data_IF_310483576369
#
_entry.id   IF_310483576369
#
_cell.length_a   1.000
_cell.length_b   1.000
_cell.length_c   1.000
_cell.angle_alpha   90.00
_cell.angle_beta   90.00
_cell.angle_gamma   90.00
#
_symmetry.space_group_name_H-M   'P 1'
#
loop_
_entity.id
_entity.type
_entity.pdbx_description
1 polymer ?
#
# COMPACT_ATOMS: atom_id res chain seq x y z
N UNK A 1 8.50 23.99 7.54
CA UNK A 1 8.06 24.21 6.46
C UNK A 1 7.57 22.21 6.80
N UNK A 2 6.65 22.24 6.61
CA UNK A 2 6.53 20.65 6.80
C UNK A 2 5.70 19.98 5.27
N UNK A 3 5.70 19.00 4.93
CA UNK A 3 5.13 18.06 3.72
C UNK A 3 4.53 16.99 4.19
N UNK A 4 3.77 16.80 3.14
CA UNK A 4 2.53 15.66 2.97
C UNK A 4 3.11 15.04 1.92
N UNK A 5 3.01 13.97 1.85
CA UNK A 5 3.09 12.64 0.78
C UNK A 5 1.69 12.23 0.44
N UNK A 6 1.24 11.77 -0.92
CA UNK A 6 0.03 11.68 -0.89
C UNK A 6 0.42 10.48 -2.42
N UNK A 7 -0.52 9.87 -2.23
CA UNK A 7 -0.35 8.55 -3.47
C UNK A 7 -2.11 8.11 -3.06
N UNK A 8 -2.35 7.66 -4.37
CA UNK A 8 -3.95 7.22 -4.62
C UNK A 8 -3.54 5.49 -4.78
N UNK A 9 -4.53 4.91 -3.98
CA UNK A 9 -4.55 3.26 -3.47
C UNK A 9 -4.16 2.57 -4.76
N UNK A 10 -5.18 3.11 -5.70
CA UNK A 10 -4.78 2.07 -7.06
C UNK A 10 -3.41 1.73 -7.72
N UNK A 11 -2.66 3.12 -7.29
CA UNK A 11 -1.31 3.57 -8.04
C UNK A 11 -0.02 2.84 -6.80
N UNK A 12 -0.81 1.84 -5.69
CA UNK A 12 0.01 1.35 -4.50
C UNK A 12 -0.17 -0.66 -4.81
N UNK A 13 1.26 -0.69 -4.81
CA UNK A 13 1.41 -2.33 -5.16
C UNK A 13 2.18 -2.84 -4.26
N UNK A 14 2.07 -4.74 -3.86
CA UNK A 14 3.03 -5.25 -3.15
C UNK A 14 3.93 -5.63 -4.11
N UNK A 15 5.23 -6.01 -3.33
CA UNK A 15 6.92 -5.91 -4.03
C UNK A 15 6.81 -7.67 -2.84
N UNK A 16 7.98 -8.53 -3.51
CA UNK A 16 8.34 -9.59 -3.26
C UNK A 16 9.80 -9.24 -2.13
N UNK A 17 10.65 -7.99 -2.36
CA UNK A 17 11.35 -7.59 -1.78
C UNK A 17 11.53 -5.65 -2.25
N UNK A 18 12.38 -5.26 -1.31
CA UNK A 18 12.99 -3.76 -1.48
C UNK A 18 14.00 -3.89 -3.29
N UNK A 19 13.85 -4.06 -4.07
CA UNK A 19 14.65 -3.71 -4.93
C UNK A 19 13.96 -2.61 -5.97
N UNK A 20 12.78 -1.73 -5.36
CA UNK A 20 12.39 -0.58 -6.15
C UNK A 20 12.69 0.77 -4.85
N UNK A 21 12.96 1.50 -5.56
CA UNK A 21 13.44 2.97 -4.34
C UNK A 21 12.55 3.41 -3.27
N UNK A 22 11.08 2.99 -3.79
CA UNK A 22 10.35 3.46 -2.89
C UNK A 22 8.64 2.28 -2.07
N UNK A 23 9.63 1.84 -1.74
CA UNK A 23 9.05 0.76 -0.69
C UNK A 23 8.57 0.47 0.84
N UNK A 24 7.72 0.66 1.83
CA UNK A 24 7.83 0.53 2.61
C UNK A 24 7.32 -0.79 3.74
N UNK A 25 7.77 -1.49 4.36
CA UNK A 25 7.35 -2.36 5.48
C UNK A 25 5.91 -2.63 6.11
N UNK A 26 5.06 -2.78 6.02
CA UNK A 26 4.07 -3.03 6.33
C UNK A 26 3.19 -4.26 7.18
N UNK A 27 2.13 -4.44 7.73
CA UNK A 27 1.74 -5.77 8.39
C UNK A 27 0.35 -5.21 8.36
N UNK A 28 -0.34 -6.43 7.04
CA UNK A 28 -1.72 -6.13 6.82
C UNK A 28 -2.46 -6.30 7.64
N UNK A 29 -3.22 -5.29 8.35
CA UNK A 29 -4.53 -5.56 9.19
C UNK A 29 -5.77 -6.22 8.66
N UNK A 30 -6.48 -5.68 7.79
CA UNK A 30 -7.46 -6.02 7.10
C UNK A 30 -7.50 -6.26 5.27
N UNK A 31 -8.53 -6.97 5.40
CA UNK A 31 -8.56 -7.29 4.13
C UNK A 31 -10.39 -6.88 3.79
N UNK A 32 -11.00 -5.59 2.61
CA UNK A 32 -12.07 -5.66 2.34
C UNK A 32 -12.57 -5.99 0.91
N UNK A 33 -13.64 -6.76 0.70
CA UNK A 33 -13.89 -7.00 -0.24
C UNK A 33 -15.22 -6.38 -1.03
N UNK A 34 -14.73 -5.55 -1.95
CA UNK A 34 -16.02 -4.88 -2.55
C UNK A 34 -15.92 -5.16 -4.07
N UNK A 35 -16.95 -5.72 -4.17
CA UNK A 35 -17.56 -6.64 -5.83
C UNK A 35 -16.08 -6.60 -6.56
N UNK A 36 -15.49 -6.09 -7.42
CA UNK A 36 -14.54 -6.22 -8.48
C UNK A 36 -13.41 -5.65 -7.77
N UNK A 37 -13.05 -5.15 -6.36
CA UNK A 37 -11.81 -4.33 -5.83
C UNK A 37 -12.15 -4.92 -5.00
N UNK A 38 -10.92 -5.65 -4.34
CA UNK A 38 -10.26 -5.93 -3.00
C UNK A 38 -9.65 -4.95 -2.27
N UNK A 39 -9.59 -4.44 -1.28
CA UNK A 39 -8.71 -2.81 -0.82
C UNK A 39 -7.69 -3.73 0.81
N UNK A 40 -6.74 -3.57 0.82
CA UNK A 40 -6.04 -4.03 1.70
C UNK A 40 -5.30 -3.00 2.41
N UNK A 41 -6.06 -2.86 3.86
CA UNK A 41 -5.67 -2.15 4.72
C UNK A 41 -4.13 -2.57 5.57
N UNK A 42 -3.04 -1.65 5.33
CA UNK A 42 -2.23 -2.11 6.01
C UNK A 42 -1.56 -1.25 6.90
N UNK A 43 -0.74 -1.44 7.73
CA UNK A 43 -0.04 -0.65 9.07
C UNK A 43 1.34 -0.45 8.73
N UNK A 44 1.24 0.28 8.48
CA UNK A 44 3.52 0.74 8.37
C UNK A 44 4.27 0.92 10.16
N UNK A 45 5.32 0.49 9.99
CA UNK A 45 6.09 0.52 11.65
C UNK A 45 5.60 1.64 12.49
N UNK A 46 5.33 2.89 11.82
CA UNK A 46 5.34 4.52 12.05
C UNK A 46 3.83 4.46 13.00
N UNK A 47 3.15 3.70 12.15
CA UNK A 47 1.85 3.47 12.95
C UNK A 47 0.98 4.45 11.51
N UNK A 48 1.05 4.09 10.61
CA UNK A 48 0.53 5.20 9.43
C UNK A 48 -0.53 3.78 9.01
N UNK A 49 -1.61 4.67 8.23
CA UNK A 49 -2.27 3.27 7.37
C UNK A 49 -1.94 3.53 6.20
N UNK A 50 -1.88 2.58 5.25
CA UNK A 50 -1.72 2.40 3.83
C UNK A 50 -2.70 1.74 3.22
N UNK A 51 -3.63 2.63 1.89
CA UNK A 51 -4.46 1.61 1.34
C UNK A 51 -4.02 1.06 -0.17
N UNK A 52 -3.89 -0.44 -0.11
CA UNK A 52 -3.46 -0.88 -1.37
C UNK A 52 -4.96 -1.25 -1.61
N UNK A 53 -4.90 -1.07 -3.52
CA UNK A 53 -6.10 -1.29 -4.18
C UNK A 53 -5.52 -2.21 -5.24
N UNK A 54 -6.13 -3.66 -5.42
CA UNK A 54 -6.54 -4.44 -6.27
C UNK A 54 -7.36 -5.09 -6.79
N UNK A 55 -7.41 -5.16 -8.42
CA UNK A 55 -8.89 -5.96 -8.89
C UNK A 55 -8.77 -7.66 -8.32
N UNK A 56 -9.81 -7.82 -7.92
CA UNK A 56 -10.24 -9.16 -7.61
C UNK A 56 -9.51 -11.06 -8.04
N UNK A 57 -9.03 -10.13 -9.42
CA UNK A 57 -8.20 -11.80 -9.87
C UNK A 57 -6.63 -11.84 -9.48
N UNK A 58 -5.99 -10.75 -8.96
CA UNK A 58 -4.80 -10.76 -8.22
C UNK A 58 -4.46 -11.14 -7.05
N UNK A 59 -5.69 -11.89 -6.36
CA UNK A 59 -5.59 -12.69 -4.93
C UNK A 59 -4.03 -13.60 -5.02
N UNK A 60 -3.28 -12.76 -4.13
CA UNK A 60 -1.88 -13.87 -3.54
C UNK A 60 -3.09 -14.40 -2.23
N UNK A 61 -2.50 -15.32 -2.01
CA UNK A 61 -2.65 -16.11 -0.63
C UNK A 61 -2.29 -15.30 0.28
N UNK A 62 -3.04 -14.31 0.69
CA UNK A 62 -2.11 -13.52 2.04
C UNK A 62 -3.32 -12.96 3.20
N UNK A 63 -2.90 -12.98 4.26
CA UNK A 63 -4.35 -13.16 5.51
C UNK A 63 -3.97 -11.89 6.55
N UNK A 64 -4.13 -11.31 7.38
CA UNK A 64 -4.31 -10.42 8.31
C UNK A 64 -3.12 -11.37 9.38
N UNK A 65 -2.06 -9.84 9.42
CA UNK A 65 -0.84 -10.18 10.36
C UNK A 65 0.07 -10.85 8.97
N UNK A 66 0.14 -11.08 8.19
CA UNK A 66 1.13 -11.06 6.99
C UNK A 66 2.10 -9.66 6.82
N UNK A 67 3.41 -9.48 7.25
CA UNK A 67 4.45 -9.16 6.57
C UNK A 67 4.56 -8.48 5.10
N UNK A 68 4.51 -7.11 4.95
CA UNK A 68 4.18 -7.11 3.40
C UNK A 68 4.62 -6.05 2.63
N UNK A 69 5.84 -6.10 1.87
CA UNK A 69 6.39 -4.71 1.03
C UNK A 69 5.52 -4.14 -0.07
N UNK A 70 4.84 -2.85 0.63
CA UNK A 70 4.01 -2.16 -0.24
C UNK A 70 5.13 -1.11 -0.96
N UNK A 71 4.96 -1.01 -2.34
CA UNK A 71 5.54 0.52 -2.97
C UNK A 71 4.72 0.69 -3.90
N UNK A 72 5.15 1.78 -4.86
CA UNK A 72 5.07 2.59 -5.67
C UNK A 72 6.22 3.27 -7.01
N UNK A 73 5.46 3.80 -8.05
CA UNK A 73 6.48 4.55 -8.57
C UNK A 73 6.34 5.94 -8.04
N UNK A 74 7.32 6.70 -7.92
CA UNK A 74 7.17 8.02 -7.94
C UNK A 74 6.81 9.08 -9.19
N UNK A 75 6.17 8.90 -9.81
CA UNK A 75 5.65 9.45 -10.90
C UNK A 75 4.35 9.66 -10.71
N UNK A 76 3.30 8.51 -9.50
CA UNK A 76 1.88 8.70 -8.93
C UNK A 76 1.96 9.32 -8.22
N UNK A 77 3.08 10.09 -7.05
CA UNK A 77 3.13 10.59 -5.81
C UNK A 77 2.75 11.89 -6.01
N UNK A 78 2.40 12.49 -4.69
CA UNK A 78 2.08 14.36 -4.88
C UNK A 78 2.56 14.65 -3.76
N UNK A 79 3.44 16.17 -3.60
CA UNK A 79 3.70 16.53 -2.76
C UNK A 79 3.50 17.87 -2.15
N UNK A 80 2.61 17.90 -0.94
CA UNK A 80 1.70 19.04 -0.97
C UNK A 80 2.77 19.14 0.25
N UNK A 81 2.75 20.85 0.29
CA UNK A 81 3.14 21.77 1.45
C UNK A 81 2.32 22.32 2.55
N UNK A 82 2.57 22.51 3.61
CA UNK A 82 1.77 22.90 4.66
C UNK A 82 2.82 23.81 5.80
#
# INVERSE_FOLDING_TARGET
>A
MRFFFSIRPENVQFYESNATPFTVSATLQEIIYAGAIIKFICETTSGQRLIVQASGDRLRTVKEGDEMIIGWDAKHAIVLSA
#
